data_IF_525204777727
#
_entry.id   IF_525204777727
#
_cell.length_a   1.000
_cell.length_b   1.000
_cell.length_c   1.000
_cell.angle_alpha   90.00
_cell.angle_beta   90.00
_cell.angle_gamma   90.00
#
_symmetry.space_group_name_H-M   'P 1'
#
loop_
_entity.id
_entity.type
_entity.pdbx_description
1 polymer ?
#
# COMPACT_ATOMS: atom_id res chain seq x y z
N UNK A 1 29.42 -12.88 19.28
CA UNK A 1 29.24 -12.92 18.24
C UNK A 1 27.78 -11.96 17.75
N UNK A 2 27.19 -11.44 18.14
CA UNK A 2 26.56 -9.97 17.76
C UNK A 2 27.74 -8.89 16.93
N UNK A 3 28.86 -8.56 17.31
CA UNK A 3 29.78 -7.56 16.97
C UNK A 3 29.99 -7.82 15.52
N UNK A 4 29.88 -9.24 14.92
CA UNK A 4 30.74 -9.10 13.88
C UNK A 4 29.56 -9.39 12.69
N UNK A 5 28.66 -9.79 13.26
CA UNK A 5 27.09 -9.80 12.56
C UNK A 5 26.90 -8.35 11.92
N UNK A 6 27.09 -7.22 12.83
CA UNK A 6 26.41 -5.75 12.57
C UNK A 6 27.43 -5.64 11.68
N UNK A 7 28.97 -5.55 11.44
CA UNK A 7 29.96 -5.12 10.62
C UNK A 7 29.47 -5.63 9.26
N UNK A 8 28.89 -7.15 9.38
CA UNK A 8 28.45 -7.72 8.12
C UNK A 8 27.06 -7.12 7.65
N UNK A 9 26.03 -6.75 8.93
CA UNK A 9 24.98 -5.72 7.84
C UNK A 9 25.41 -4.46 7.29
N UNK A 10 26.42 -3.97 8.26
CA UNK A 10 26.98 -2.17 7.43
C UNK A 10 27.65 -2.70 6.38
N UNK A 11 28.31 -3.41 6.24
CA UNK A 11 28.89 -3.93 4.67
C UNK A 11 28.13 -4.04 3.59
N UNK A 12 27.02 -4.96 3.81
CA UNK A 12 25.39 -5.20 2.92
C UNK A 12 24.82 -3.99 2.74
N UNK A 13 24.98 -2.96 3.78
CA UNK A 13 24.30 -1.24 3.75
C UNK A 13 24.53 -1.05 2.50
N UNK A 14 26.24 -0.61 2.91
CA UNK A 14 27.07 0.30 2.09
C UNK A 14 27.05 -0.25 0.38
N UNK A 15 27.21 -1.42 0.01
CA UNK A 15 27.23 -2.04 -1.10
C UNK A 15 25.65 -1.70 -1.84
N UNK A 16 24.66 -2.14 -0.68
CA UNK A 16 23.29 -1.29 -1.21
C UNK A 16 22.94 -0.21 -2.07
N UNK A 17 23.57 0.69 -1.24
CA UNK A 17 23.67 1.87 -0.65
C UNK A 17 24.68 2.37 -2.10
N UNK A 18 25.13 1.76 -2.84
CA UNK A 18 26.30 1.95 -4.26
C UNK A 18 25.26 2.11 -5.05
N UNK A 19 24.64 3.61 -5.72
CA UNK A 19 24.11 3.68 -6.56
C UNK A 19 24.26 3.12 -7.95
N UNK A 20 25.58 2.36 -8.55
CA UNK A 20 26.04 1.91 -9.16
C UNK A 20 25.22 -0.05 -9.35
N UNK A 21 25.77 -0.10 -7.72
CA UNK A 21 25.15 -1.64 -7.71
C UNK A 21 23.69 -1.67 -7.77
N UNK A 22 23.04 -0.33 -7.14
CA UNK A 22 21.90 -0.46 -7.51
C UNK A 22 21.07 -0.58 -8.33
N UNK A 23 21.54 0.61 -9.66
CA UNK A 23 20.88 0.85 -10.61
C UNK A 23 21.56 -0.40 -11.79
N UNK A 24 22.44 -1.02 -11.24
CA UNK A 24 22.80 -2.59 -11.89
C UNK A 24 21.97 -3.80 -11.27
N UNK A 25 21.12 -4.27 -10.33
CA UNK A 25 20.32 -4.77 -9.97
C UNK A 25 19.00 -4.37 -10.35
N UNK A 26 18.53 -3.07 -10.17
CA UNK A 26 17.44 -2.45 -10.79
C UNK A 26 17.49 -2.93 -12.06
N UNK A 27 18.37 -2.73 -13.01
CA UNK A 27 18.28 -3.02 -14.45
C UNK A 27 18.37 -4.65 -14.57
N UNK A 28 19.09 -5.24 -13.85
CA UNK A 28 18.99 -6.58 -13.97
C UNK A 28 17.28 -7.50 -13.74
N UNK A 29 16.39 -6.75 -12.64
CA UNK A 29 15.42 -7.33 -12.14
C UNK A 29 14.10 -6.76 -13.34
N UNK A 30 14.44 -5.94 -13.77
CA UNK A 30 13.36 -5.17 -14.87
C UNK A 30 13.75 -5.70 -16.21
N UNK A 31 14.95 -6.22 -16.76
CA UNK A 31 14.95 -6.75 -17.93
C UNK A 31 14.50 -7.94 -17.69
N UNK A 32 14.94 -8.77 -16.44
CA UNK A 32 14.31 -10.17 -16.43
C UNK A 32 12.82 -10.31 -16.71
N UNK A 33 12.09 -9.33 -15.79
CA UNK A 33 10.94 -9.27 -15.55
C UNK A 33 10.00 -9.06 -17.44
N UNK A 34 11.13 -8.10 -18.06
CA UNK A 34 10.87 -7.82 -19.27
C UNK A 34 10.58 -9.02 -20.43
N UNK A 35 11.76 -10.05 -19.70
CA UNK A 35 12.19 -11.18 -20.65
C UNK A 35 10.72 -12.19 -20.16
N UNK A 36 10.64 -12.19 -18.84
CA UNK A 36 9.08 -12.60 -18.46
C UNK A 36 8.16 -12.71 -19.67
N UNK A 37 7.61 -11.28 -19.45
CA UNK A 37 6.45 -10.81 -20.59
C UNK A 37 6.72 -11.41 -22.03
N UNK A 38 7.78 -10.94 -22.30
CA UNK A 38 8.74 -11.24 -24.04
C UNK A 38 8.38 -12.95 -24.32
N UNK A 39 8.34 -13.55 -23.04
CA UNK A 39 8.37 -15.30 -23.07
C UNK A 39 6.82 -16.06 -23.48
N UNK A 40 6.33 -14.69 -23.96
CA UNK A 40 4.90 -14.98 -24.18
C UNK A 40 4.71 -14.79 -25.33
N UNK A 41 5.94 -14.67 -26.29
CA UNK A 41 6.18 -14.19 -27.91
C UNK A 41 7.22 -15.92 -28.29
N UNK A 42 6.88 -15.98 -28.70
CA UNK A 42 8.23 -17.38 -29.03
C UNK A 42 8.80 -16.82 -29.92
N UNK A 43 10.22 -16.25 -29.29
CA UNK A 43 11.05 -16.43 -30.13
C UNK A 43 12.42 -16.04 -28.59
N UNK A 44 12.99 -16.95 -28.59
CA UNK A 44 14.25 -17.32 -27.59
C UNK A 44 15.36 -16.64 -27.65
N UNK A 45 15.62 -15.38 -27.52
CA UNK A 45 17.03 -14.84 -27.63
C UNK A 45 18.17 -15.30 -26.84
N UNK A 46 19.47 -14.74 -27.47
CA UNK A 46 20.99 -15.57 -26.93
C UNK A 46 20.91 -14.99 -25.70
N UNK A 47 20.73 -13.82 -24.92
CA UNK A 47 20.60 -13.15 -23.54
C UNK A 47 19.85 -13.86 -22.55
N UNK A 48 18.77 -14.77 -22.76
CA UNK A 48 17.99 -15.47 -22.25
C UNK A 48 18.70 -16.75 -21.09
N UNK A 49 20.29 -16.86 -21.31
CA UNK A 49 20.95 -17.96 -20.54
C UNK A 49 21.64 -17.04 -19.19
N UNK A 50 22.18 -15.31 -19.86
CA UNK A 50 22.91 -14.59 -19.38
C UNK A 50 22.27 -14.42 -18.02
N UNK A 51 21.06 -13.84 -18.38
CA UNK A 51 20.33 -13.08 -17.72
C UNK A 51 19.58 -14.25 -16.64
N UNK A 52 19.71 -15.39 -16.63
CA UNK A 52 18.92 -16.47 -15.93
C UNK A 52 20.17 -16.52 -14.61
N UNK A 53 21.07 -16.29 -15.20
CA UNK A 53 22.62 -16.64 -13.84
C UNK A 53 22.34 -15.10 -13.37
N UNK A 54 22.62 -14.13 -13.98
CA UNK A 54 21.65 -12.49 -13.39
C UNK A 54 20.86 -12.60 -12.30
N UNK A 55 19.45 -13.33 -12.71
CA UNK A 55 18.87 -12.82 -11.97
C UNK A 55 18.80 -14.55 -10.57
N UNK A 56 19.54 -15.47 -10.87
CA UNK A 56 20.10 -16.14 -9.96
C UNK A 56 21.03 -15.67 -8.82
N UNK A 57 22.12 -14.48 -9.69
CA UNK A 57 22.88 -14.11 -8.64
C UNK A 57 22.26 -13.12 -7.87
N UNK A 58 20.95 -12.29 -8.19
CA UNK A 58 20.22 -11.25 -7.53
C UNK A 58 19.49 -12.17 -6.33
N UNK A 59 18.93 -13.36 -6.83
CA UNK A 59 18.11 -13.92 -5.94
C UNK A 59 19.47 -14.44 -4.65
N UNK A 60 20.37 -15.17 -4.93
CA UNK A 60 21.16 -14.87 -3.96
C UNK A 60 21.93 -13.88 -2.92
N UNK A 61 21.66 -12.83 -3.66
CA UNK A 61 22.40 -11.71 -2.93
C UNK A 61 21.06 -11.56 -2.15
N UNK A 62 19.95 -11.52 -2.46
CA UNK A 62 18.92 -11.22 -1.56
C UNK A 62 18.70 -12.02 -0.34
N UNK A 63 18.68 -13.30 -0.65
CA UNK A 63 18.77 -14.76 0.00
C UNK A 63 19.74 -14.35 1.46
N UNK A 64 20.87 -13.88 0.95
CA UNK A 64 22.04 -13.56 2.10
C UNK A 64 21.72 -12.69 3.09
N UNK A 65 21.55 -11.50 2.23
CA UNK A 65 21.17 -10.37 2.64
C UNK A 65 20.34 -10.34 3.90
N UNK A 66 18.84 -11.30 4.01
CA UNK A 66 17.72 -11.42 4.83
C UNK A 66 18.38 -12.59 5.79
N UNK A 67 19.35 -13.51 5.59
CA UNK A 67 19.68 -14.23 6.28
C UNK A 67 20.57 -13.54 7.28
N UNK A 68 21.98 -12.97 6.46
CA UNK A 68 22.35 -11.78 7.71
C UNK A 68 21.26 -10.65 8.54
N UNK A 69 20.36 -9.97 7.94
CA UNK A 69 19.41 -9.52 9.10
C UNK A 69 18.71 -9.93 10.11
N UNK A 70 18.25 -11.45 9.37
CA UNK A 70 17.86 -12.42 10.43
C UNK A 70 18.52 -12.64 11.74
N UNK A 71 19.66 -12.59 11.38
CA UNK A 71 20.75 -13.18 12.02
C UNK A 71 21.44 -12.27 12.90
N UNK A 72 20.91 -11.06 12.76
CA UNK A 72 21.42 -9.63 13.78
C UNK A 72 20.73 -9.02 14.81
N UNK A 73 19.23 -10.37 14.76
CA UNK A 73 18.18 -9.87 16.10
C UNK A 73 18.41 -10.36 16.44
N UNK A 74 18.27 -9.97 17.59
CA UNK A 74 18.36 -11.08 19.40
C UNK A 74 16.88 -12.56 19.68
N UNK A 75 16.01 -11.97 18.61
CA UNK A 75 15.18 -13.05 19.00
C UNK A 75 14.42 -13.04 17.11
N UNK A 76 14.28 -14.42 16.67
CA UNK A 76 13.37 -13.95 15.87
C UNK A 76 12.05 -13.49 15.06
N UNK A 77 11.47 -13.27 16.44
CA UNK A 77 10.18 -12.97 16.53
C UNK A 77 10.58 -11.54 16.40
N UNK A 78 11.43 -10.72 16.87
CA UNK A 78 11.41 -9.31 16.55
C UNK A 78 11.62 -8.99 14.94
N UNK A 79 12.00 -10.08 14.22
CA UNK A 79 12.14 -9.58 12.58
C UNK A 79 11.46 -9.69 11.90
N UNK A 80 9.83 -10.79 12.65
CA UNK A 80 8.23 -11.25 11.77
C UNK A 80 7.60 -9.88 12.26
N UNK A 81 8.13 -8.91 13.74
CA UNK A 81 7.11 -7.89 13.86
C UNK A 81 7.34 -6.82 13.22
N UNK A 82 8.45 -6.58 12.14
CA UNK A 82 8.64 -5.83 11.11
C UNK A 82 8.09 -6.18 9.78
N UNK A 83 7.02 -5.58 9.35
CA UNK A 83 5.96 -5.68 7.98
C UNK A 83 7.31 -5.63 6.99
N UNK A 84 7.79 -5.01 6.63
CA UNK A 84 9.10 -5.24 6.10
C UNK A 84 9.91 -6.11 5.68
N UNK A 85 10.28 -6.81 7.01
CA UNK A 85 11.24 -7.72 6.86
C UNK A 85 10.40 -9.03 6.22
N UNK A 86 8.77 -9.24 6.66
CA UNK A 86 8.13 -9.83 6.39
C UNK A 86 7.90 -10.11 5.00
N UNK A 87 7.65 -9.49 4.27
CA UNK A 87 7.78 -9.06 3.43
C UNK A 87 9.11 -9.00 2.23
N UNK A 88 10.18 -8.42 2.66
CA UNK A 88 11.34 -9.34 1.94
C UNK A 88 12.02 -10.82 2.34
N UNK A 89 11.15 -11.20 3.07
CA UNK A 89 11.38 -13.15 3.60
C UNK A 89 10.30 -13.44 2.50
N UNK A 90 9.22 -13.22 2.68
CA UNK A 90 8.05 -13.82 0.89
C UNK A 90 9.01 -13.87 -0.14
N UNK A 91 9.25 -12.73 -0.69
CA UNK A 91 9.84 -12.06 -1.77
C UNK A 91 10.68 -13.03 -2.03
N UNK A 92 11.90 -13.25 -1.09
CA UNK A 92 12.81 -14.32 -1.76
C UNK A 92 12.36 -15.80 -1.44
N UNK A 93 11.71 -15.96 -0.32
CA UNK A 93 11.28 -17.71 0.03
C UNK A 93 10.42 -18.06 -1.43
N UNK A 94 9.29 -17.28 -1.87
CA UNK A 94 8.46 -17.38 -2.91
C UNK A 94 9.73 -17.45 -4.07
N UNK A 95 10.16 -16.83 -4.48
CA UNK A 95 11.66 -17.20 -5.41
C UNK A 95 12.68 -18.19 -5.69
N UNK A 96 12.50 -18.86 -4.42
CA UNK A 96 13.69 -19.71 -3.89
C UNK A 96 12.67 -21.10 -4.62
N UNK A 97 11.14 -21.66 -4.71
CA UNK A 97 10.85 -22.56 -5.02
C UNK A 97 11.13 -22.92 -6.25
N UNK A 98 11.62 -24.41 -6.44
CA UNK A 98 12.18 -24.67 -7.74
C UNK A 98 10.84 -25.72 -8.30
N UNK A 99 11.05 -25.43 -9.44
CA UNK A 99 9.49 -25.30 -10.71
C UNK A 99 9.36 -26.91 -11.13
N UNK A 100 10.26 -27.79 -10.19
CA UNK A 100 9.77 -29.35 -11.25
C UNK A 100 8.61 -30.13 -10.76
N UNK A 101 8.01 -29.70 -9.91
CA UNK A 101 6.92 -30.53 -9.78
C UNK A 101 5.32 -30.72 -11.11
N UNK A 102 5.24 -31.41 -11.49
CA UNK A 102 4.02 -31.46 -12.93
C UNK A 102 2.72 -30.83 -12.26
N UNK A 103 2.13 -30.49 -11.52
CA UNK A 103 0.83 -30.15 -10.83
C UNK A 103 1.60 -28.44 -10.42
N UNK A 104 2.09 -28.01 -9.94
CA UNK A 104 2.76 -26.89 -9.55
C UNK A 104 3.51 -26.54 -10.79
N UNK A 105 3.51 -26.95 -11.52
CA UNK A 105 4.26 -25.62 -12.95
C UNK A 105 3.62 -24.61 -13.18
N UNK A 106 2.24 -24.75 -13.18
CA UNK A 106 1.50 -23.31 -13.17
C UNK A 106 1.72 -22.30 -12.10
N UNK A 107 1.55 -22.73 -11.02
CA UNK A 107 1.79 -21.83 -10.05
C UNK A 107 2.97 -21.47 -9.85
N UNK A 108 3.87 -21.97 -10.44
CA UNK A 108 5.08 -21.92 -9.82
C UNK A 108 5.13 -20.42 -11.17
N UNK A 109 4.95 -21.11 -12.10
CA UNK A 109 4.94 -19.58 -13.19
C UNK A 109 4.52 -18.50 -12.85
N UNK A 110 3.13 -18.65 -12.30
CA UNK A 110 3.17 -17.61 -11.45
C UNK A 110 3.94 -16.62 -10.45
N UNK A 111 4.13 -17.72 -9.85
CA UNK A 111 5.49 -17.08 -8.60
C UNK A 111 6.29 -16.60 -9.18
N UNK A 112 6.85 -16.27 -10.45
CA UNK A 112 8.35 -16.03 -10.99
C UNK A 112 7.49 -13.92 -10.74
N UNK A 113 6.26 -13.57 -10.88
CA UNK A 113 5.72 -12.37 -10.43
C UNK A 113 6.28 -11.70 -9.28
N UNK A 114 7.16 -12.82 -8.37
CA UNK A 114 7.33 -12.17 -7.00
C UNK A 114 8.96 -11.38 -7.60
N UNK A 115 9.53 -12.07 -8.67
CA UNK A 115 10.88 -11.54 -8.55
C UNK A 115 10.68 -10.01 -9.13
N UNK A 116 9.58 -9.46 -9.55
CA UNK A 116 9.19 -8.18 -9.84
C UNK A 116 9.19 -7.16 -8.58
N UNK A 117 8.68 -8.13 -7.46
CA UNK A 117 8.41 -7.65 -6.66
C UNK A 117 9.48 -6.96 -5.66
N UNK A 118 11.00 -7.75 -6.01
CA UNK A 118 12.17 -7.25 -5.40
C UNK A 118 12.54 -5.70 -6.04
N UNK A 119 12.04 -5.47 -6.60
CA UNK A 119 12.18 -3.90 -7.08
C UNK A 119 12.02 -3.14 -6.00
N UNK A 120 10.81 -3.32 -5.43
CA UNK A 120 10.05 -2.93 -3.93
C UNK A 120 11.08 -2.89 -2.72
N UNK A 121 11.43 -4.14 -2.35
CA UNK A 121 12.69 -4.56 -1.61
C UNK A 121 13.58 -3.78 -2.16
N UNK A 122 14.17 -3.54 -2.86
CA UNK A 122 15.50 -2.92 -3.76
C UNK A 122 15.29 -1.52 -3.11
N UNK A 123 14.07 -0.52 -3.68
CA UNK A 123 14.34 0.73 -3.64
C UNK A 123 13.91 1.30 -2.41
N UNK A 124 14.33 2.02 -1.43
CA UNK A 124 13.26 2.63 -0.45
C UNK A 124 12.67 4.12 -1.01
N UNK A 125 12.85 3.97 -1.86
CA UNK A 125 11.83 5.32 -2.37
C UNK A 125 10.27 4.08 -2.53
N UNK A 126 10.07 3.30 -3.38
CA UNK A 126 9.04 2.43 -3.08
C UNK A 126 8.65 2.05 -2.18
N UNK A 127 9.59 1.34 -1.23
CA UNK A 127 8.57 1.60 -0.04
C UNK A 127 8.48 2.55 0.81
N UNK A 128 8.60 3.85 0.64
CA UNK A 128 8.11 4.71 1.23
C UNK A 128 7.03 5.55 0.40
N UNK A 129 7.00 5.20 -0.51
CA UNK A 129 5.53 5.31 -1.29
C UNK A 129 4.59 4.58 -1.22
N UNK A 130 4.83 3.14 -0.94
CA UNK A 130 3.35 2.60 -0.33
C UNK A 130 3.87 2.36 0.62
N UNK A 131 4.27 2.88 2.18
CA UNK A 131 4.15 3.21 3.16
C UNK A 131 3.25 4.54 3.24
N UNK A 132 3.29 5.23 2.23
CA UNK A 132 2.36 6.50 2.21
C UNK A 132 0.89 6.00 2.34
N UNK A 133 1.07 5.02 0.88
CA UNK A 133 -0.41 5.03 0.43
C UNK A 133 -1.04 3.93 1.65
N UNK A 134 -0.52 3.34 2.07
CA UNK A 134 -0.81 2.02 3.33
C UNK A 134 -1.48 3.41 4.62
N UNK A 135 -0.60 4.16 5.05
CA UNK A 135 -0.91 4.83 6.09
C UNK A 135 -2.47 5.87 5.47
N UNK A 136 -2.56 5.69 4.10
CA UNK A 136 -3.86 6.82 3.88
C UNK A 136 -4.93 5.65 4.12
N UNK A 137 -4.80 4.71 4.01
CA UNK A 137 -6.09 3.66 3.97
C UNK A 137 -7.07 3.71 5.28
N UNK A 138 -6.12 3.42 6.16
CA UNK A 138 -6.95 3.64 7.53
C UNK A 138 -8.27 4.51 7.68
N UNK A 139 -7.48 6.04 7.09
CA UNK A 139 -8.69 7.03 7.59
C UNK A 139 -9.86 6.76 6.08
N UNK A 140 -9.87 6.08 5.44
CA UNK A 140 -10.18 5.77 4.03
C UNK A 140 -11.70 4.65 4.46
N UNK A 141 -11.25 3.70 5.50
CA UNK A 141 -11.77 2.26 5.64
C UNK A 141 -13.13 2.56 6.37
N UNK A 142 -13.83 3.60 7.02
CA UNK A 142 -15.02 4.15 7.50
C UNK A 142 -16.10 4.31 6.16
N UNK A 143 -15.51 5.17 5.09
CA UNK A 143 -15.76 5.71 4.12
C UNK A 143 -15.93 4.38 3.34
N UNK A 144 -15.12 3.27 2.96
CA UNK A 144 -15.07 2.63 2.17
C UNK A 144 -15.73 1.31 2.72
N UNK A 145 -16.51 1.31 3.75
CA UNK A 145 -17.38 0.54 4.47
C UNK A 145 -19.03 0.95 4.33
N UNK A 146 -19.03 2.32 4.25
CA UNK A 146 -20.41 3.37 4.01
C UNK A 146 -20.74 2.90 2.63
N UNK A 147 -19.68 3.14 1.96
CA UNK A 147 -19.98 2.99 0.36
C UNK A 147 -20.18 1.47 0.15
N UNK A 148 -19.58 0.51 0.58
CA UNK A 148 -19.75 -1.02 0.58
C UNK A 148 -21.34 -1.47 1.06
N UNK A 149 -21.45 -0.73 1.66
CA UNK A 149 -23.11 -0.97 2.26
C UNK A 149 -24.22 -0.60 1.48
N UNK A 150 -23.81 0.53 1.11
CA UNK A 150 -24.77 1.59 -0.43
C UNK A 150 -25.01 0.01 -1.42
N UNK A 151 -23.92 -0.06 -2.27
CA UNK A 151 -23.49 -0.99 -2.90
C UNK A 151 -24.40 -2.15 -2.75
N UNK A 152 -24.08 -2.58 -1.59
CA UNK A 152 -24.73 -3.81 -1.41
C UNK A 152 -26.42 -3.37 -1.76
N UNK A 153 -26.63 -2.27 -1.01
CA UNK A 153 -28.77 -2.48 -0.61
C UNK A 153 -29.18 -2.17 -2.21
N UNK A 154 -28.23 -1.37 -3.17
CA UNK A 154 -28.60 -1.09 -4.08
C UNK A 154 -28.44 -2.22 -5.34
N UNK A 155 -27.69 -3.55 -4.71
CA UNK A 155 -27.02 -4.48 -5.38
C UNK A 155 -28.43 -5.51 -6.04
N UNK A 156 -28.78 -5.58 -3.88
CA UNK A 156 -29.79 -6.03 -3.70
C UNK A 156 -31.55 -6.13 -4.90
N UNK A 157 -31.24 -4.70 -4.41
CA UNK A 157 -32.54 -3.61 -5.46
C UNK A 157 -32.07 -4.60 -6.77
N UNK A 158 -31.53 -3.83 -7.26
CA UNK A 158 -31.21 -3.92 -8.67
C UNK A 158 -31.62 -5.64 -8.92
N UNK A 159 -30.79 -6.38 -8.33
CA UNK A 159 -30.81 -8.06 -8.41
C UNK A 159 -32.29 -8.42 -8.69
N UNK A 160 -32.89 -7.99 -7.95
CA UNK A 160 -34.35 -8.04 -7.57
C UNK A 160 -35.23 -7.61 -8.70
N UNK A 161 -34.99 -6.44 -9.36
CA UNK A 161 -35.74 -5.50 -10.02
C UNK A 161 -35.58 -6.12 -11.78
N UNK A 162 -34.35 -6.35 -11.86
CA UNK A 162 -33.79 -5.78 -13.44
C UNK A 162 -32.87 -7.47 -13.55
N UNK A 163 -33.49 -8.42 -12.79
CA UNK A 163 -32.72 -10.10 -13.04
C UNK A 163 -33.18 -10.58 -14.21
N UNK A 164 -34.76 -10.27 -14.78
CA UNK A 164 -34.99 -10.75 -16.07
C UNK A 164 -34.78 -9.39 -17.19
N UNK A 165 -33.96 -8.72 -17.36
CA UNK A 165 -33.06 -7.50 -17.89
C UNK A 165 -31.75 -8.29 -18.93
N UNK A 166 -31.19 -8.86 -17.70
CA UNK A 166 -30.03 -9.10 -17.91
C UNK A 166 -29.10 -9.96 -16.72
N UNK A 167 -29.01 -11.04 -17.05
CA UNK A 167 -29.02 -12.16 -16.00
C UNK A 167 -27.44 -12.20 -15.87
N UNK A 168 -26.69 -11.41 -16.69
CA UNK A 168 -25.05 -11.12 -16.76
C UNK A 168 -24.79 -9.79 -15.21
N UNK A 169 -25.77 -9.46 -15.69
CA UNK A 169 -25.94 -7.51 -14.61
C UNK A 169 -25.92 -7.77 -13.88
N UNK A 170 -27.53 -8.53 -13.72
CA UNK A 170 -28.56 -8.64 -12.57
C UNK A 170 -28.71 -10.07 -11.32
N UNK A 171 -27.90 -11.27 -11.89
CA UNK A 171 -28.43 -12.39 -11.53
C UNK A 171 -28.25 -12.93 -10.45
N UNK A 172 -27.63 -12.30 -9.60
CA UNK A 172 -26.97 -11.91 -8.23
C UNK A 172 -26.81 -10.89 -7.63
N UNK A 173 -26.36 -10.97 -6.36
CA UNK A 173 -25.99 -9.62 -5.66
C UNK A 173 -24.36 -9.31 -6.07
N UNK A 174 -23.63 -10.11 -6.08
CA UNK A 174 -22.07 -10.18 -6.64
C UNK A 174 -22.17 -9.50 -8.39
N UNK A 175 -22.98 -9.73 -9.03
CA UNK A 175 -23.13 -9.41 -10.54
C UNK A 175 -23.85 -8.37 -10.44
N UNK A 176 -24.37 -7.97 -9.98
CA UNK A 176 -25.11 -6.48 -9.73
C UNK A 176 -24.04 -5.50 -8.70
N UNK A 177 -23.56 -6.42 -7.98
CA UNK A 177 -22.26 -5.09 -7.51
C UNK A 177 -21.02 -4.52 -8.26
N UNK A 178 -20.79 -5.76 -9.32
CA UNK A 178 -19.59 -5.47 -10.45
C UNK A 178 -20.56 -4.43 -11.58
N UNK A 179 -22.13 -4.57 -11.60
CA UNK A 179 -22.64 -3.51 -12.29
C UNK A 179 -22.31 -2.29 -11.93
N UNK A 180 -22.80 -2.22 -10.65
CA UNK A 180 -22.56 -1.25 -10.06
C UNK A 180 -21.54 -0.12 -9.89
N UNK A 181 -20.49 -1.18 -9.45
CA UNK A 181 -18.84 -0.60 -9.84
C UNK A 181 -18.69 0.09 -11.07
N UNK A 182 -19.21 -0.73 -12.29
CA UNK A 182 -19.22 -0.16 -13.71
C UNK A 182 -19.70 1.37 -13.59
N UNK A 183 -21.25 1.15 -12.86
CA UNK A 183 -21.63 2.45 -12.99
C UNK A 183 -20.72 3.79 -12.12
N UNK A 184 -20.74 3.08 -10.91
CA UNK A 184 -19.79 4.13 -10.05
C UNK A 184 -18.73 4.83 -10.47
N UNK A 185 -17.81 4.19 -11.55
CA UNK A 185 -16.85 5.00 -12.30
C UNK A 185 -17.05 5.66 -13.61
N UNK A 186 -18.61 5.78 -14.29
CA UNK A 186 -18.82 6.45 -15.22
C UNK A 186 -18.68 5.59 -16.63
N UNK A 187 -18.06 4.13 -16.47
CA UNK A 187 -18.00 3.37 -17.48
C UNK A 187 -19.02 2.71 -17.93
N UNK A 188 -19.35 3.05 -19.43
CA UNK A 188 -20.65 2.86 -20.23
C UNK A 188 -22.15 2.47 -19.89
N UNK A 189 -22.12 3.12 -18.47
CA UNK A 189 -23.55 3.40 -17.71
C UNK A 189 -24.85 3.24 -18.22
N UNK A 190 -24.69 4.69 -19.16
CA UNK A 190 -25.70 5.03 -19.95
C UNK A 190 -25.85 3.88 -21.27
N UNK A 191 -25.31 3.72 -21.97
CA UNK A 191 -25.53 2.91 -22.93
C UNK A 191 -25.51 1.23 -22.68
N UNK A 192 -24.61 0.70 -22.01
CA UNK A 192 -23.96 -0.77 -21.45
C UNK A 192 -25.39 -1.10 -20.51
N UNK A 193 -25.44 -0.44 -19.42
CA UNK A 193 -26.79 -0.51 -18.54
C UNK A 193 -27.95 -0.63 -18.42
N UNK A 194 -28.04 1.40 -18.42
CA UNK A 194 -29.58 2.40 -18.14
C UNK A 194 -30.28 1.47 -19.45
N UNK A 195 -30.22 1.86 -20.89
CA UNK A 195 -30.42 2.29 -21.85
C UNK A 195 -31.51 0.65 -22.12
N UNK A 196 -30.68 -0.24 -22.08
CA UNK A 196 -31.20 -1.82 -22.35
C UNK A 196 -32.32 -2.26 -20.73
N UNK A 197 -31.94 -1.48 -19.68
CA UNK A 197 -32.36 -1.64 -18.28
C UNK A 197 -33.76 -0.81 -19.01
N UNK A 198 -33.80 0.67 -19.54
CA UNK A 198 -35.10 1.40 -19.60
C UNK A 198 -36.21 0.58 -20.75
N UNK A 199 -35.90 -0.25 -21.92
CA UNK A 199 -36.70 -1.07 -22.67
C UNK A 199 -37.31 -1.52 -21.92
N UNK A 200 -37.26 -2.63 -20.92
CA UNK A 200 -38.50 -2.78 -19.96
C UNK A 200 -38.76 -2.44 -18.58
N UNK A 201 -37.70 -1.30 -18.32
CA UNK A 201 -38.47 -0.65 -17.43
C UNK A 201 -38.06 1.11 -17.51
N UNK A 202 -38.99 1.68 -17.65
CA UNK A 202 -39.03 3.06 -18.74
C UNK A 202 -38.49 4.54 -17.33
N UNK A 203 -38.66 3.75 -16.06
CA UNK A 203 -38.19 4.30 -14.68
C UNK A 203 -37.28 4.14 -14.13
N UNK A 204 -36.11 2.78 -14.92
CA UNK A 204 -35.08 3.07 -13.85
C UNK A 204 -33.69 3.63 -14.24
N UNK A 205 -34.31 4.88 -14.53
CA UNK A 205 -33.51 6.54 -14.27
C UNK A 205 -33.10 6.81 -13.41
N UNK A 206 -34.37 6.70 -12.47
CA UNK A 206 -34.38 7.20 -10.76
C UNK A 206 -33.37 6.14 -10.44
N UNK A 207 -33.22 4.91 -10.33
CA UNK A 207 -32.86 4.44 -9.83
C UNK A 207 -30.92 4.42 -9.84
N UNK A 208 -30.44 4.75 -11.29
CA UNK A 208 -29.31 4.62 -11.53
C UNK A 208 -28.89 6.13 -11.09
N UNK A 209 -29.79 7.26 -11.38
CA UNK A 209 -29.49 8.47 -10.83
C UNK A 209 -29.44 8.54 -9.78
N UNK A 210 -30.25 8.35 -8.89
CA UNK A 210 -29.90 8.09 -7.17
C UNK A 210 -28.76 7.17 -6.90
N UNK A 211 -28.50 6.35 -7.45
CA UNK A 211 -27.13 5.69 -7.15
C UNK A 211 -25.80 6.81 -7.70
N UNK A 212 -25.98 7.32 -8.29
CA UNK A 212 -24.86 7.77 -9.07
C UNK A 212 -24.50 9.38 -8.47
N UNK A 213 -25.60 10.28 -7.72
CA UNK A 213 -25.77 10.87 -6.87
C UNK A 213 -24.97 10.44 -5.73
N UNK A 214 -25.50 9.65 -4.98
CA UNK A 214 -25.38 9.25 -4.04
C UNK A 214 -23.83 8.75 -3.86
N UNK A 215 -23.04 8.45 -4.39
CA UNK A 215 -21.70 7.51 -5.09
C UNK A 215 -20.68 8.95 -4.94
N UNK A 216 -21.28 9.38 -6.15
CA UNK A 216 -20.64 10.63 -6.18
C UNK A 216 -20.47 11.76 -4.85
N UNK A 217 -21.53 12.19 -4.23
CA UNK A 217 -21.70 12.91 -3.10
C UNK A 217 -20.88 12.04 -2.05
N UNK A 218 -20.39 10.83 -1.65
CA UNK A 218 -19.99 10.55 -0.45
C UNK A 218 -18.48 10.63 -0.95
N UNK A 219 -17.94 10.05 -2.34
CA UNK A 219 -16.82 9.92 -3.02
C UNK A 219 -16.04 11.77 -2.89
N UNK A 220 -17.43 13.07 -3.25
CA UNK A 220 -16.60 14.11 -2.86
C UNK A 220 -16.07 14.44 -1.90
N UNK A 221 -17.22 14.37 -1.02
CA UNK A 221 -17.07 14.52 0.74
C UNK A 221 -15.76 13.63 1.22
N UNK A 222 -15.35 12.55 1.12
CA UNK A 222 -14.45 11.90 1.31
C UNK A 222 -13.10 12.58 0.74
N UNK A 223 -13.20 13.12 -0.44
CA UNK A 223 -11.86 13.80 -0.90
C UNK A 223 -11.96 14.99 -0.16
N UNK A 224 -13.25 15.78 -0.21
CA UNK A 224 -13.01 17.24 0.76
C UNK A 224 -12.33 16.53 1.80
N UNK A 225 -12.81 15.74 2.75
CA UNK A 225 -12.42 15.41 3.93
C UNK A 225 -10.68 15.21 3.94
N UNK A 226 -10.14 14.28 2.95
CA UNK A 226 -8.79 14.03 2.88
C UNK A 226 -8.22 15.59 2.81
N UNK A 227 -8.21 16.02 1.65
CA UNK A 227 -8.08 17.29 1.50
C UNK A 227 -8.09 18.23 2.41
N UNK A 228 -8.96 18.43 3.40
CA UNK A 228 -9.06 19.40 4.55
C UNK A 228 -7.78 18.85 5.90
N UNK A 229 -7.99 17.52 6.24
CA UNK A 229 -7.10 17.15 6.90
C UNK A 229 -5.42 17.15 6.32
N UNK A 230 -5.61 17.31 5.22
CA UNK A 230 -3.72 17.46 4.95
C UNK A 230 -4.01 18.76 4.70
N UNK A 231 -4.39 19.71 4.54
CA UNK A 231 -4.03 20.61 4.18
C UNK A 231 -3.67 21.85 5.79
N UNK A 232 -5.09 21.35 6.58
CA UNK A 232 -4.70 21.57 8.15
C UNK A 232 -3.59 20.92 9.28
N UNK A 233 -3.16 19.96 8.74
CA UNK A 233 -1.72 19.41 8.77
C UNK A 233 -0.78 20.34 8.93
N UNK A 234 -0.75 20.65 7.20
CA UNK A 234 0.16 21.03 6.62
C UNK A 234 0.28 22.89 7.49
N UNK A 235 -1.17 23.43 7.42
CA UNK A 235 -1.17 24.66 7.77
C UNK A 235 -0.64 24.73 9.44
N UNK A 236 -0.85 24.06 10.39
CA UNK A 236 -0.26 23.51 11.52
C UNK A 236 1.32 23.85 11.77
N UNK A 237 1.64 23.24 10.63
CA UNK A 237 3.56 22.53 10.74
C UNK A 237 3.89 24.11 10.33
N UNK A 238 3.35 24.88 9.13
CA UNK A 238 3.73 26.30 8.97
C UNK A 238 3.66 26.92 10.04
N UNK A 239 2.53 27.66 10.74
CA UNK A 239 2.56 28.41 11.55
C UNK A 239 3.40 27.71 12.86
N UNK A 240 3.40 26.40 13.31
CA UNK A 240 4.98 26.05 14.26
C UNK A 240 6.06 26.89 13.36
N UNK A 241 6.38 26.37 12.53
CA UNK A 241 7.51 26.83 11.92
C UNK A 241 7.87 28.12 11.55
N UNK A 242 6.88 29.15 11.66
CA UNK A 242 7.59 30.28 10.95
C UNK A 242 6.98 31.18 12.49
N UNK A 243 6.83 30.35 13.37
CA UNK A 243 6.26 31.45 15.07
C UNK A 243 4.92 32.35 15.02
N UNK A 244 4.35 32.14 14.09
CA UNK A 244 3.55 32.75 13.76
C UNK A 244 2.18 32.65 13.69
N UNK A 245 0.97 32.33 14.56
CA UNK A 245 -0.18 31.42 14.66
C UNK A 245 -0.63 31.34 15.72
N UNK A 246 -1.83 30.88 15.49
CA UNK A 246 -2.63 30.40 17.18
C UNK A 246 -2.03 29.17 17.31
N UNK A 247 -1.20 28.38 16.80
CA UNK A 247 -0.64 26.81 16.95
C UNK A 247 0.43 27.34 17.44
N UNK A 248 1.71 28.48 17.11
CA UNK A 248 2.75 28.88 17.39
C UNK A 248 2.45 29.40 19.01
N UNK A 249 1.70 30.15 19.12
CA UNK A 249 1.76 31.05 20.42
C UNK A 249 0.93 29.73 21.35
N UNK A 250 0.40 29.26 21.00
CA UNK A 250 -0.56 28.28 22.16
C UNK A 250 0.89 27.02 22.59
N UNK A 251 1.26 26.76 21.72
CA UNK A 251 2.92 26.13 21.95
C UNK A 251 3.61 26.21 23.11
N UNK A 252 3.97 27.91 22.35
CA UNK A 252 4.69 28.67 23.18
C UNK A 252 4.57 28.73 24.31
N UNK A 253 3.16 29.23 24.65
CA UNK A 253 2.45 29.23 26.25
C UNK A 253 2.60 27.97 26.99
N UNK A 254 2.17 26.94 26.30
CA UNK A 254 2.73 25.73 27.25
C UNK A 254 4.13 25.55 27.32
N UNK A 255 4.85 25.89 27.09
CA UNK A 255 6.22 25.40 27.26
C UNK A 255 6.54 26.88 28.13
N UNK A 256 5.89 27.53 28.26
CA UNK A 256 6.13 28.47 29.74
C UNK A 256 5.41 28.27 30.58
N UNK A 257 4.66 27.53 30.56
CA UNK A 257 3.70 26.96 31.82
C UNK A 257 4.63 25.75 32.12
N UNK A 258 5.16 24.91 31.49
CA UNK A 258 5.99 24.05 32.11
C UNK A 258 6.99 24.47 32.76
N UNK A 259 8.07 25.44 32.16
CA UNK A 259 8.76 25.92 32.19
C UNK A 259 8.56 26.88 33.69
N UNK A 260 7.52 27.67 34.22
CA UNK A 260 7.11 27.69 35.58
C UNK A 260 6.92 26.90 36.97
N UNK A 261 5.83 25.61 36.06
CA UNK A 261 5.51 24.26 36.91
C UNK A 261 7.47 23.86 37.69
N UNK A 262 8.19 23.68 36.41
CA UNK A 262 9.21 23.20 36.84
C UNK A 262 9.96 24.62 37.82
N UNK A 263 9.95 25.09 37.38
CA UNK A 263 10.82 26.42 38.49
C UNK A 263 9.78 26.37 40.14
N UNK A 264 8.65 26.33 40.23
CA UNK A 264 8.25 26.37 40.80
C UNK A 264 8.28 25.04 41.89
N UNK A 265 8.38 23.73 41.09
CA UNK A 265 8.85 22.40 41.97
C UNK A 265 10.34 22.78 42.49
N UNK A 266 11.43 23.18 41.65
CA UNK A 266 12.76 23.45 42.24
C UNK A 266 12.47 24.26 43.68
N UNK A 267 11.16 25.70 44.00
CA UNK A 267 11.52 26.04 44.82
C UNK A 267 10.83 25.52 45.99
N UNK A 268 9.81 24.58 46.02
CA UNK A 268 9.33 23.92 46.46
C UNK A 268 10.34 22.77 47.82
N UNK A 269 11.05 22.08 46.86
CA UNK A 269 12.49 21.26 47.26
C UNK A 269 13.21 22.18 48.15
N UNK A 270 13.54 23.38 47.55
CA UNK A 270 14.51 24.10 47.99
C UNK A 270 14.27 24.25 49.70
N UNK A 271 12.52 24.46 49.76
CA UNK A 271 11.78 25.04 51.25
C UNK A 271 12.02 23.87 52.09
N UNK A 272 11.52 22.58 51.27
CA UNK A 272 11.37 21.37 52.01
C UNK A 272 13.13 21.07 53.15
N UNK A 273 14.12 21.22 52.11
CA UNK A 273 15.30 21.17 52.39
C UNK A 273 15.64 22.13 53.47
N UNK A 274 15.34 23.40 53.36
CA UNK A 274 15.45 24.46 54.42
C UNK A 274 14.26 23.99 56.11
N UNK A 275 13.88 23.42 56.03
CA UNK A 275 12.97 23.17 57.02
C UNK A 275 13.22 22.00 58.23
N UNK A 276 14.03 20.56 57.32
CA UNK A 276 14.63 20.09 57.83
C UNK A 276 15.94 19.39 58.30
#
# INVERSE_FOLDING_TARGET
MSASIDIWRDRFERLRANKLFELTVIGIIVFSALLIGAKTYDETTRFQQTLLVLDVGVTIFFLMEILIRMAAERQLRDFFRKGWNVFDFLVVTASLIPMDDSEMVLLARLLRIFRVLRLVSMIPELRMLMAALFKSIPRMGYVALLMFIIFYIYAAIGSFLFSDVDEQLWGNISLAMLTLFQVATFESWATAVLYPTMEHYPYAWIFFLTFIFLNAFIFLNMMIGIVLDVMQKESVQIELESGTGEAAELHGLRDDVRELRAQLSRMETMLERREG
#
